data_IF_899309788394
#
_entry.id   IF_899309788394
#
_cell.length_a   1.000
_cell.length_b   1.000
_cell.length_c   1.000
_cell.angle_alpha   90.00
_cell.angle_beta   90.00
_cell.angle_gamma   90.00
#
_symmetry.space_group_name_H-M   'P 1'
#
loop_
_entity.id
_entity.type
_entity.pdbx_description
1 polymer ?
#
# COMPACT_ATOMS: atom_id res chain seq x y z
N UNK A 1 25.04 -35.99 -13.92
CA UNK A 1 26.28 -37.08 -14.12
C UNK A 1 27.13 -36.68 -15.55
N UNK A 2 28.51 -36.80 -15.75
CA UNK A 2 29.03 -36.30 -16.55
C UNK A 2 29.24 -34.87 -16.72
N UNK A 3 30.38 -33.55 -15.76
CA UNK A 3 31.65 -33.73 -15.80
C UNK A 3 32.73 -34.09 -17.60
N UNK A 4 33.16 -33.23 -17.97
CA UNK A 4 34.34 -33.16 -18.73
C UNK A 4 35.09 -31.78 -18.21
N UNK A 5 36.23 -31.89 -17.68
CA UNK A 5 36.96 -30.82 -17.86
C UNK A 5 38.21 -31.10 -18.78
N UNK A 6 39.35 -30.20 -19.16
CA UNK A 6 40.49 -30.54 -19.97
C UNK A 6 41.12 -29.20 -18.89
N UNK A 7 42.57 -29.55 -18.67
CA UNK A 7 43.37 -28.81 -18.39
C UNK A 7 44.06 -28.05 -19.39
N UNK A 8 44.65 -26.59 -18.89
CA UNK A 8 46.07 -26.23 -18.73
C UNK A 8 46.92 -26.60 -19.82
N UNK A 9 48.21 -25.60 -20.03
CA UNK A 9 49.18 -25.03 -20.66
C UNK A 9 49.55 -23.86 -19.83
N UNK A 10 50.36 -23.72 -19.04
CA UNK A 10 51.20 -22.69 -18.24
C UNK A 10 52.39 -21.96 -19.59
N UNK A 11 52.60 -20.66 -19.28
CA UNK A 11 54.18 -20.06 -20.22
C UNK A 11 54.30 -18.58 -20.04
N UNK A 12 55.08 -18.42 -18.84
CA UNK A 12 56.07 -17.02 -19.26
C UNK A 12 55.67 -15.80 -19.51
N UNK A 13 55.42 -14.99 -18.93
CA UNK A 13 56.39 -13.51 -19.06
C UNK A 13 56.62 -12.53 -20.00
N UNK A 14 56.00 -11.09 -19.90
CA UNK A 14 56.07 -10.51 -20.65
C UNK A 14 55.83 -8.80 -20.12
N UNK A 15 56.26 -8.00 -19.08
CA UNK A 15 56.02 -6.91 -18.99
C UNK A 15 55.99 -5.54 -20.17
N UNK A 16 54.76 -5.17 -19.92
CA UNK A 16 54.37 -3.58 -21.00
C UNK A 16 53.74 -3.05 -19.74
N UNK A 17 54.04 -2.14 -19.63
CA UNK A 17 53.36 -0.94 -18.95
C UNK A 17 52.77 -0.76 -19.97
N UNK A 18 51.17 -0.82 -20.05
CA UNK A 18 50.30 0.00 -20.65
C UNK A 18 48.90 0.56 -19.80
N UNK A 19 48.91 1.86 -19.30
CA UNK A 19 47.96 2.81 -18.86
C UNK A 19 46.61 2.06 -19.67
N UNK A 20 45.83 1.23 -18.72
CA UNK A 20 44.39 0.93 -19.00
C UNK A 20 43.41 2.39 -18.46
N UNK A 21 42.68 2.51 -19.55
CA UNK A 21 41.67 3.72 -19.44
C UNK A 21 40.42 3.12 -18.49
N UNK A 22 39.99 3.98 -17.36
CA UNK A 22 38.88 3.30 -16.60
C UNK A 22 37.80 3.61 -18.34
N UNK A 23 37.20 2.30 -17.66
CA UNK A 23 35.33 2.11 -18.45
C UNK A 23 34.70 3.26 -17.72
N UNK A 24 34.05 4.24 -18.96
CA UNK A 24 32.91 4.78 -18.65
C UNK A 24 31.80 4.37 -17.92
N UNK A 25 31.61 4.69 -16.92
CA UNK A 25 30.45 4.43 -15.75
C UNK A 25 28.83 4.54 -16.72
N UNK A 26 28.13 3.39 -17.02
CA UNK A 26 26.87 2.98 -17.63
C UNK A 26 25.83 4.24 -17.22
N UNK A 27 25.71 5.64 -18.36
CA UNK A 27 25.07 6.54 -18.04
C UNK A 27 23.23 6.21 -17.37
N UNK A 28 22.80 7.26 -16.40
CA UNK A 28 21.77 7.23 -15.66
C UNK A 28 20.52 6.58 -16.95
N UNK A 29 19.88 5.68 -17.37
CA UNK A 29 19.13 5.24 -18.19
C UNK A 29 17.94 6.08 -17.92
N UNK A 30 17.41 7.17 -18.70
CA UNK A 30 16.64 8.17 -18.56
C UNK A 30 15.43 7.45 -18.32
N UNK A 31 14.42 7.90 -17.32
CA UNK A 31 13.33 7.41 -16.29
C UNK A 31 12.30 7.43 -18.26
N UNK A 32 11.36 6.29 -18.65
CA UNK A 32 10.60 5.96 -19.38
C UNK A 32 9.48 7.70 -19.48
N UNK A 33 9.52 8.13 -20.17
CA UNK A 33 8.41 9.64 -20.13
C UNK A 33 6.69 9.00 -20.23
N UNK A 34 6.44 7.72 -20.01
CA UNK A 34 5.31 7.61 -20.10
C UNK A 34 4.69 7.32 -19.17
N UNK A 35 5.04 8.09 -18.24
CA UNK A 35 4.56 8.22 -16.26
C UNK A 35 3.28 8.96 -16.72
N UNK A 36 2.41 9.66 -17.09
CA UNK A 36 1.10 10.80 -17.62
C UNK A 36 0.17 9.60 -17.98
N UNK A 37 0.17 8.33 -18.67
CA UNK A 37 -1.15 7.61 -19.44
C UNK A 37 -1.22 6.57 -18.14
N UNK A 38 -0.73 6.24 -17.67
CA UNK A 38 -1.15 5.15 -16.35
C UNK A 38 -1.11 5.56 -15.40
N UNK A 39 -1.28 6.85 -14.87
CA UNK A 39 -1.72 7.47 -14.00
C UNK A 39 -3.25 6.87 -13.52
N UNK A 40 -4.18 6.88 -15.02
CA UNK A 40 -5.56 6.91 -14.83
C UNK A 40 -5.98 5.49 -14.91
N UNK A 41 -5.24 4.24 -14.82
CA UNK A 41 -5.06 3.39 -15.12
C UNK A 41 -5.11 2.27 -14.06
N UNK A 42 -3.99 2.47 -13.31
CA UNK A 42 -3.61 2.72 -11.76
C UNK A 42 -4.39 2.96 -10.58
N UNK A 43 -5.36 4.21 -10.90
CA UNK A 43 -6.86 4.92 -10.29
C UNK A 43 -7.91 3.90 -10.58
N UNK A 44 -8.19 3.48 -11.61
CA UNK A 44 -8.75 2.76 -12.12
C UNK A 44 -9.27 1.55 -11.58
N UNK A 45 -7.71 0.91 -11.55
CA UNK A 45 -8.03 -0.76 -11.02
C UNK A 45 -7.86 -0.66 -9.52
N UNK A 46 -7.58 0.70 -8.74
CA UNK A 46 -7.10 1.13 -7.18
C UNK A 46 -8.71 0.96 -6.76
N UNK A 47 -9.51 1.50 -7.37
CA UNK A 47 -11.19 2.09 -7.50
C UNK A 47 -11.87 0.54 -7.50
N UNK A 48 -11.59 -0.24 -8.72
CA UNK A 48 -12.02 -1.40 -9.13
C UNK A 48 -11.76 -2.63 -7.18
N UNK A 49 -10.65 -2.66 -6.84
CA UNK A 49 -10.00 -3.20 -5.70
C UNK A 49 -10.60 -2.55 -4.51
N UNK A 50 -11.06 -1.19 -4.46
CA UNK A 50 -11.52 -0.47 -3.08
C UNK A 50 -12.40 0.21 -3.66
N UNK A 51 -13.60 -0.26 -3.31
CA UNK A 51 -14.85 0.33 -4.07
C UNK A 51 -15.16 1.81 -2.96
N UNK A 52 -13.95 2.41 -2.71
CA UNK A 52 -13.74 3.86 -1.52
C UNK A 52 -14.55 4.84 -1.76
N UNK A 53 -14.99 5.40 -3.11
CA UNK A 53 -15.28 6.16 -3.66
C UNK A 53 -16.72 6.37 -4.61
N UNK A 54 -17.19 5.05 -4.61
CA UNK A 54 -18.52 4.79 -5.13
C UNK A 54 -19.14 4.86 -3.70
N UNK A 55 -19.09 4.24 -2.92
CA UNK A 55 -19.60 3.97 -1.29
C UNK A 55 -19.86 5.35 -1.02
N UNK A 56 -18.35 6.24 -0.32
CA UNK A 56 -18.34 7.48 0.68
C UNK A 56 -19.63 8.42 0.04
N UNK A 57 -19.50 8.61 -1.60
CA UNK A 57 -20.63 9.99 -1.92
C UNK A 57 -22.04 9.09 -1.59
N UNK A 58 -22.37 8.08 -1.41
CA UNK A 58 -23.76 7.67 -1.23
C UNK A 58 -24.64 7.89 -0.06
N UNK A 59 -23.22 7.13 1.02
CA UNK A 59 -23.80 7.36 2.39
C UNK A 59 -23.47 8.27 3.65
N UNK A 60 -22.91 9.63 2.79
CA UNK A 60 -22.48 10.48 3.61
C UNK A 60 -23.69 12.15 2.86
N UNK A 61 -24.86 11.56 3.43
CA UNK A 61 -26.12 12.97 3.25
C UNK A 61 -25.61 14.32 3.44
N UNK A 62 -24.55 14.94 3.69
CA UNK A 62 -23.64 16.05 3.75
C UNK A 62 -23.02 16.50 2.80
N UNK A 63 -23.06 17.92 2.81
CA UNK A 63 -21.92 18.67 2.23
C UNK A 63 -20.76 18.08 1.53
N UNK A 64 -20.03 18.36 0.40
CA UNK A 64 -18.83 17.41 0.21
C UNK A 64 -17.49 18.10 0.86
N UNK A 65 -17.41 17.74 2.19
CA UNK A 65 -16.27 17.75 2.85
C UNK A 65 -15.03 18.45 1.60
N UNK A 66 -14.23 19.50 2.45
CA UNK A 66 -13.09 19.72 1.22
C UNK A 66 -11.91 18.65 1.56
N UNK A 67 -11.50 18.70 0.19
CA UNK A 67 -10.51 17.62 0.39
C UNK A 67 -9.10 18.15 0.94
N UNK A 68 -9.25 17.80 2.28
CA UNK A 68 -7.81 18.51 3.33
C UNK A 68 -7.40 17.25 3.56
N UNK A 69 -6.44 17.35 4.29
CA UNK A 69 -5.49 16.10 4.99
C UNK A 69 -6.08 15.34 5.83
N UNK A 70 -7.23 16.00 6.58
CA UNK A 70 -7.76 15.64 8.10
C UNK A 70 -9.51 14.79 7.47
N UNK A 71 -10.09 15.27 6.80
CA UNK A 71 -11.07 15.02 5.70
C UNK A 71 -10.74 13.59 5.12
N UNK A 72 -9.83 13.87 4.44
CA UNK A 72 -8.73 11.97 3.88
C UNK A 72 -8.76 11.17 4.43
N UNK A 73 -7.91 11.71 5.90
CA UNK A 73 -7.85 10.51 7.09
C UNK A 73 -8.52 10.25 7.66
N UNK A 74 -9.81 11.10 8.07
CA UNK A 74 -11.23 10.33 8.82
C UNK A 74 -11.43 9.56 8.23
N UNK A 75 -12.06 9.89 6.38
CA UNK A 75 -13.20 9.20 5.79
C UNK A 75 -12.48 8.01 5.12
N UNK A 76 -10.93 7.69 5.21
CA UNK A 76 -10.55 6.52 4.40
C UNK A 76 -9.75 5.95 5.81
N UNK A 77 -8.84 6.49 6.67
CA UNK A 77 -8.29 6.05 7.64
C UNK A 77 -8.70 6.01 9.00
N UNK A 78 -9.71 5.85 9.12
CA UNK A 78 -10.46 6.11 10.73
C UNK A 78 -10.13 4.68 11.36
N UNK A 79 -10.67 3.76 10.65
CA UNK A 79 -10.02 2.02 11.68
C UNK A 79 -8.67 1.98 11.56
N UNK A 80 -7.92 2.42 10.49
CA UNK A 80 -6.34 2.43 10.95
C UNK A 80 -6.21 3.46 11.89
N UNK A 81 -6.38 4.46 12.16
CA UNK A 81 -6.37 5.48 13.20
C UNK A 81 -7.29 4.85 14.95
N UNK A 82 -8.01 4.39 14.49
CA UNK A 82 -9.00 3.94 16.05
C UNK A 82 -7.80 2.38 15.95
N UNK A 83 -7.33 1.69 15.34
CA UNK A 83 -6.49 0.73 15.82
C UNK A 83 -7.29 -0.64 15.66
N UNK A 84 -8.33 -0.43 14.87
CA UNK A 84 -9.02 -1.52 14.12
C UNK A 84 -8.40 -2.44 13.10
N UNK A 85 -7.84 -1.25 12.17
CA UNK A 85 -7.04 -2.06 11.01
C UNK A 85 -5.84 -1.90 10.83
N UNK A 86 -5.18 -2.93 10.73
CA UNK A 86 -3.49 -2.66 10.61
C UNK A 86 -3.24 -1.60 9.37
N UNK A 87 -3.93 -1.55 7.90
CA UNK A 87 -3.15 -0.51 7.04
C UNK A 87 -4.57 -0.19 6.43
N UNK A 88 -4.52 1.68 5.75
CA UNK A 88 -5.48 1.33 4.56
C UNK A 88 -4.51 2.20 3.71
N UNK A 89 -5.09 2.23 2.51
CA UNK A 89 -4.58 2.97 1.06
C UNK A 89 -5.50 4.53 1.09
N UNK A 90 -4.60 5.16 0.93
CA UNK A 90 -5.36 6.44 0.56
C UNK A 90 -4.86 6.85 -0.84
N UNK A 91 -5.38 7.60 -1.46
CA UNK A 91 -5.10 8.61 -2.65
C UNK A 91 -5.18 10.26 -2.39
N UNK A 92 -4.35 11.17 -2.33
CA UNK A 92 -4.42 12.71 -1.81
C UNK A 92 -3.70 13.19 -2.79
N UNK A 93 -4.24 14.27 -3.62
CA UNK A 93 -2.90 15.33 -4.09
C UNK A 93 -2.04 15.62 -3.30
N UNK A 94 -0.98 15.75 -4.02
CA UNK A 94 0.47 16.52 -3.69
C UNK A 94 0.44 17.55 -2.66
N UNK A 95 -0.57 18.46 -2.80
CA UNK A 95 -0.90 19.64 -1.71
C UNK A 95 -0.86 18.71 -0.44
N UNK A 96 -2.04 17.68 -0.57
CA UNK A 96 -2.29 17.17 0.54
C UNK A 96 -0.89 16.33 1.45
N UNK A 97 -0.33 16.07 0.35
CA UNK A 97 1.12 15.46 0.79
C UNK A 97 2.07 16.32 1.79
N UNK A 98 1.93 17.38 1.59
CA UNK A 98 2.40 18.56 2.13
C UNK A 98 1.78 18.47 3.88
N UNK A 99 0.67 18.58 3.33
CA UNK A 99 -0.09 18.88 5.05
C UNK A 99 0.03 17.44 5.84
N UNK A 100 0.01 16.57 5.63
CA UNK A 100 0.34 15.03 5.86
C UNK A 100 1.56 15.40 7.08
N UNK A 101 2.61 15.75 6.68
CA UNK A 101 3.66 16.41 7.19
C UNK A 101 3.49 16.93 8.67
N UNK A 102 2.51 17.78 8.54
CA UNK A 102 2.18 18.40 9.52
C UNK A 102 2.05 17.68 11.03
N UNK A 103 1.21 16.21 10.53
CA UNK A 103 0.61 15.72 11.62
C UNK A 103 1.53 14.26 11.70
N UNK A 104 2.91 14.07 10.92
CA UNK A 104 3.63 13.10 11.09
C UNK A 104 4.08 12.59 12.67
N UNK A 105 4.62 13.60 13.14
CA UNK A 105 5.59 13.28 14.37
C UNK A 105 4.22 12.57 15.38
N UNK A 106 3.13 13.55 15.44
CA UNK A 106 2.10 12.81 16.59
C UNK A 106 1.23 11.56 15.91
N UNK A 107 1.36 11.36 14.62
CA UNK A 107 0.90 10.16 13.91
C UNK A 107 1.58 9.00 14.27
N UNK A 108 3.18 9.55 14.30
CA UNK A 108 4.20 8.18 15.11
C UNK A 108 4.06 8.29 16.26
N UNK A 109 3.73 9.14 17.01
CA UNK A 109 3.50 8.56 18.70
C UNK A 109 2.68 7.47 18.81
N UNK A 110 1.48 7.65 18.02
CA UNK A 110 0.35 6.40 18.31
C UNK A 110 0.72 5.68 17.64
N UNK A 111 2.24 5.23 17.02
CA UNK A 111 2.62 4.23 16.38
C UNK A 111 2.15 4.11 14.34
N UNK A 112 1.59 5.07 14.34
CA UNK A 112 0.59 5.12 12.67
C UNK A 112 2.11 5.62 11.93
N UNK A 113 2.62 5.12 10.99
CA UNK A 113 3.16 5.54 9.89
C UNK A 113 2.39 5.47 8.40
N UNK A 114 3.19 6.16 7.75
CA UNK A 114 2.86 6.60 6.04
C UNK A 114 4.19 6.27 5.29
N UNK A 115 3.47 5.56 4.14
CA UNK A 115 4.54 4.96 3.13
C UNK A 115 3.67 5.34 1.46
N UNK A 116 5.01 5.79 0.94
CA UNK A 116 4.45 5.87 -0.37
C UNK A 116 4.25 5.26 -1.12
N UNK A 117 3.30 4.46 -1.25
CA UNK A 117 3.48 3.14 -2.72
C UNK A 117 4.07 3.99 -4.34
N UNK A 118 2.98 5.18 -4.85
CA UNK A 118 3.30 5.47 -6.07
C UNK A 118 2.99 6.98 -6.02
N UNK A 119 3.79 7.57 -6.96
CA UNK A 119 2.66 9.05 -7.43
C UNK A 119 3.08 8.81 -8.87
N UNK A 120 1.42 9.49 -9.08
CA UNK A 120 0.25 9.31 -10.52
C UNK A 120 0.45 10.48 -11.09
N UNK A 121 0.99 11.21 -11.53
CA UNK A 121 0.37 12.47 -11.84
C UNK A 121 0.46 13.65 -10.66
N UNK A 122 -0.66 14.56 -10.34
CA UNK A 122 -0.53 15.35 -9.73
C UNK A 122 -1.05 14.84 -8.44
N UNK A 123 -0.61 13.55 -8.37
CA UNK A 123 -1.50 12.38 -6.87
C UNK A 123 -0.25 11.23 -6.67
N UNK A 124 -0.42 11.17 -4.95
CA UNK A 124 0.15 10.08 -4.58
C UNK A 124 -0.49 9.43 -3.49
N UNK A 125 -0.56 7.91 -4.29
CA UNK A 125 -0.80 6.83 -3.05
C UNK A 125 -0.29 6.62 -1.95
N UNK A 126 -0.68 6.72 -0.73
CA UNK A 126 -0.37 6.43 0.24
C UNK A 126 -0.97 5.09 1.25
N UNK A 127 0.13 4.42 1.66
CA UNK A 127 -0.47 3.62 2.92
C UNK A 127 -0.12 3.93 3.99
N UNK A 128 -0.97 4.25 4.93
CA UNK A 128 -1.38 4.46 6.30
C UNK A 128 -1.39 2.73 7.17
N UNK A 129 -0.85 2.98 8.35
CA UNK A 129 -0.61 1.88 8.76
C UNK A 129 -0.14 1.97 10.12
N UNK A 130 -0.75 0.92 10.84
CA UNK A 130 -0.07 0.65 12.61
C UNK A 130 1.11 0.05 12.34
N UNK A 131 2.11 0.03 12.78
CA UNK A 131 3.21 -0.51 12.82
C UNK A 131 3.39 -1.76 13.50
N UNK A 132 2.16 -1.88 14.41
CA UNK A 132 2.25 -2.86 15.58
C UNK A 132 1.50 -3.93 14.64
N UNK A 133 0.65 -4.13 13.92
CA UNK A 133 -0.23 -4.03 13.66
C UNK A 133 -0.24 -4.82 12.20
N UNK A 134 0.67 -4.09 11.67
CA UNK A 134 0.67 -4.62 10.13
C UNK A 134 1.65 -5.13 10.27
N UNK A 135 3.19 -5.56 11.45
CA UNK A 135 3.66 -6.29 11.72
C UNK A 135 3.29 -7.83 11.98
N UNK A 136 1.88 -7.71 12.72
CA UNK A 136 1.56 -8.56 13.42
C UNK A 136 0.81 -9.53 12.10
N UNK A 137 0.16 -9.18 11.33
CA UNK A 137 -0.65 -9.10 10.07
C UNK A 137 0.07 -9.49 9.20
N UNK A 138 1.32 -9.05 8.45
CA UNK A 138 2.10 -10.01 8.17
C UNK A 138 3.17 -10.96 8.11
N UNK A 139 2.71 -11.20 9.67
CA UNK A 139 3.46 -12.39 10.20
C UNK A 139 2.85 -13.53 11.03
N UNK A 140 1.85 -13.56 9.64
CA UNK A 140 1.03 -14.82 9.81
C UNK A 140 0.42 -15.94 8.92
N UNK A 141 1.04 -17.32 8.76
CA UNK A 141 1.37 -18.00 7.96
C UNK A 141 1.15 -18.35 6.78
N UNK A 142 -0.21 -17.76 6.76
CA UNK A 142 -1.30 -17.76 5.43
C UNK A 142 -1.00 -16.30 4.46
N UNK A 143 -0.70 -15.57 5.55
CA UNK A 143 -0.18 -13.98 4.94
C UNK A 143 0.83 -14.16 4.04
N UNK A 144 1.84 -14.97 4.75
CA UNK A 144 3.13 -15.30 4.38
C UNK A 144 3.71 -15.99 2.94
N UNK A 145 2.83 -17.15 3.17
CA UNK A 145 2.84 -18.05 1.98
C UNK A 145 2.33 -17.56 0.66
N UNK A 146 0.86 -16.67 0.43
CA UNK A 146 0.20 -16.02 0.01
C UNK A 146 1.57 -14.74 -0.97
N UNK A 147 2.47 -14.05 0.04
CA UNK A 147 3.37 -13.19 -0.61
C UNK A 147 4.47 -13.48 -0.84
N UNK A 148 5.23 -15.09 -0.30
CA UNK A 148 6.41 -15.79 -0.84
C UNK A 148 5.94 -15.78 -2.10
N UNK A 149 4.78 -16.76 -2.88
CA UNK A 149 4.24 -17.07 -4.39
C UNK A 149 4.46 -15.80 -5.02
N UNK A 150 3.94 -14.53 -4.79
CA UNK A 150 4.66 -13.10 -5.34
C UNK A 150 5.83 -12.64 -4.91
N UNK A 151 7.07 -13.83 -4.78
CA UNK A 151 8.59 -13.09 -4.62
C UNK A 151 8.61 -12.54 -3.67
N UNK A 152 8.05 -11.71 -2.44
CA UNK A 152 8.21 -11.04 -1.50
C UNK A 152 9.26 -11.87 -0.52
N UNK A 153 10.38 -10.69 -0.38
CA UNK A 153 11.39 -10.72 0.71
C UNK A 153 10.92 -11.19 2.33
N UNK A 154 9.87 -12.18 2.61
CA UNK A 154 9.36 -12.70 4.30
C UNK A 154 10.29 -12.43 4.83
N UNK A 155 11.38 -12.60 4.91
CA UNK A 155 12.82 -13.15 5.69
C UNK A 155 13.12 -11.74 5.89
N UNK A 156 13.38 -10.98 5.46
CA UNK A 156 14.04 -9.88 5.86
C UNK A 156 12.89 -8.82 6.19
N UNK A 157 11.83 -8.92 6.45
CA UNK A 157 11.07 -8.39 7.48
C UNK A 157 10.19 -7.57 6.42
N UNK A 158 9.17 -6.62 7.37
CA UNK A 158 8.48 -5.62 6.98
C UNK A 158 8.89 -4.93 5.76
N UNK A 159 9.90 -3.95 5.98
CA UNK A 159 10.46 -2.61 5.60
C UNK A 159 10.62 -3.29 3.92
N UNK A 160 11.21 -4.30 3.67
CA UNK A 160 11.81 -5.36 2.95
C UNK A 160 10.22 -5.73 1.94
N UNK A 161 9.09 -5.96 2.64
CA UNK A 161 7.94 -6.68 1.96
C UNK A 161 7.27 -5.14 1.21
N UNK A 162 7.40 -3.73 2.29
CA UNK A 162 6.71 -2.60 1.67
C UNK A 162 7.45 -2.04 0.42
N UNK A 163 9.00 -2.21 0.28
CA UNK A 163 9.75 -1.92 -0.58
C UNK A 163 9.54 -2.47 -2.19
N UNK A 164 8.98 -3.82 -1.76
CA UNK A 164 8.95 -4.78 -2.96
C UNK A 164 7.60 -4.41 -3.30
N UNK A 165 6.30 -4.16 -2.61
CA UNK A 165 4.98 -3.69 -2.69
C UNK A 165 4.83 -2.22 -4.05
N UNK A 166 6.10 -1.52 -3.16
CA UNK A 166 6.11 -0.09 -3.94
C UNK A 166 7.18 -0.15 -5.46
N UNK A 167 7.91 -1.69 -5.58
CA UNK A 167 8.50 -1.70 -6.62
C UNK A 167 7.31 -2.70 -7.92
N UNK A 168 6.50 -3.36 -7.28
CA UNK A 168 5.80 -3.79 -7.76
C UNK A 168 4.51 -3.26 -8.44
N UNK A 169 4.09 -2.02 -7.68
CA UNK A 169 3.04 -1.03 -8.10
C UNK A 169 3.35 -0.12 -9.10
N UNK A 170 4.85 0.16 -9.06
CA UNK A 170 5.43 1.26 -10.01
C UNK A 170 5.97 0.39 -11.55
N UNK A 171 6.31 -0.85 -11.69
CA UNK A 171 7.03 -1.21 -12.19
C UNK A 171 6.29 -2.24 -13.09
N UNK A 172 5.33 -3.05 -12.59
CA UNK A 172 4.25 -3.66 -13.27
C UNK A 172 3.29 -3.59 -14.08
N UNK A 173 2.33 -4.27 -14.93
CA UNK A 173 1.61 -4.15 -15.62
C UNK A 173 0.08 -4.51 -14.88
N UNK A 174 -0.63 -3.30 -14.07
CA UNK A 174 -1.99 -3.17 -12.89
C UNK A 174 -1.09 -3.33 -11.66
N UNK A 175 -2.19 -3.37 -10.90
CA UNK A 175 -1.84 -3.06 -8.95
C UNK A 175 -1.44 -4.55 -8.37
N UNK A 176 -0.81 -4.64 -7.86
CA UNK A 176 -0.74 -6.08 -6.74
C UNK A 176 -1.97 -6.20 -6.04
N UNK A 177 -2.29 -7.49 -6.89
CA UNK A 177 -3.69 -7.77 -5.95
C UNK A 177 -3.42 -8.02 -4.85
N UNK A 178 -2.11 -9.07 -4.21
CA UNK A 178 -2.10 -9.27 -3.05
C UNK A 178 -2.04 -8.23 -1.60
N UNK A 179 -1.69 -6.89 -2.20
CA UNK A 179 -1.69 -5.92 -1.54
C UNK A 179 -2.92 -5.74 -0.46
N UNK A 180 -4.03 -6.96 -0.60
CA UNK A 180 -5.19 -7.24 0.56
C UNK A 180 -3.90 -7.66 1.85
N UNK A 181 -3.54 -8.48 1.49
CA UNK A 181 -2.91 -8.73 2.70
C UNK A 181 -2.77 -7.68 3.62
N UNK A 182 -1.43 -6.69 3.61
CA UNK A 182 -1.23 -5.94 3.59
C UNK A 182 -2.24 -5.14 4.40
N UNK A 183 -3.95 -5.28 3.82
CA UNK A 183 -4.62 -3.80 4.05
C UNK A 183 -5.61 -4.70 5.33
N UNK A 184 -5.00 -5.98 5.91
CA UNK A 184 -5.90 -6.96 6.63
C UNK A 184 -7.41 -7.53 5.96
N UNK A 185 -6.72 -7.98 4.78
CA UNK A 185 -8.20 -8.40 4.11
C UNK A 185 -8.30 -10.11 4.36
N UNK A 186 -9.57 -10.73 4.46
CA UNK A 186 -9.54 -12.04 5.04
C UNK A 186 -8.76 -12.83 3.79
N UNK A 187 -8.03 -13.70 4.25
CA UNK A 187 -7.30 -14.68 2.96
C UNK A 187 -7.92 -15.34 1.95
N UNK A 188 -9.10 -15.65 2.49
CA UNK A 188 -10.27 -15.82 1.22
C UNK A 188 -10.34 -14.96 0.40
N UNK A 189 -10.87 -14.19 1.06
CA UNK A 189 -11.07 -12.47 0.06
C UNK A 189 -10.24 -11.94 -0.72
N UNK A 190 -8.56 -12.32 -0.21
CA UNK A 190 -7.54 -12.16 -1.08
C UNK A 190 -7.35 -13.35 -2.36
N UNK A 191 -7.37 -14.48 -1.56
CA UNK A 191 -7.14 -15.62 -2.46
C UNK A 191 -8.15 -15.73 -3.83
N UNK A 192 -9.49 -15.58 -3.31
CA UNK A 192 -10.60 -15.53 -4.23
C UNK A 192 -10.25 -14.26 -5.27
N UNK A 193 -10.35 -13.16 -4.71
CA UNK A 193 -10.15 -12.05 -5.96
C UNK A 193 -9.03 -12.48 -6.85
N UNK A 194 -7.71 -13.04 -6.18
CA UNK A 194 -6.86 -12.92 -7.16
C UNK A 194 -7.22 -14.35 -8.06
N UNK A 195 -7.44 -15.46 -7.98
CA UNK A 195 -8.12 -16.66 -8.15
C UNK A 195 -9.12 -16.41 -9.65
N UNK A 196 -10.10 -15.27 -9.15
CA UNK A 196 -11.76 -14.92 -10.06
C UNK A 196 -11.32 -14.28 -10.75
N UNK A 197 -10.15 -13.10 -10.96
CA UNK A 197 -9.63 -11.73 -11.36
C UNK A 197 -10.51 -10.48 -10.95
N UNK A 198 -10.96 -10.81 -9.89
CA UNK A 198 -12.05 -9.77 -9.15
C UNK A 198 -13.47 -10.16 -10.05
N UNK A 199 -13.94 -10.90 -10.00
CA UNK A 199 -15.32 -11.48 -10.72
C UNK A 199 -16.03 -12.40 -9.86
N UNK A 200 -17.17 -12.96 -9.84
CA UNK A 200 -17.97 -13.82 -9.22
C UNK A 200 -17.78 -13.41 -7.87
N UNK A 201 -17.76 -12.53 -7.31
CA UNK A 201 -17.57 -11.62 -5.83
C UNK A 201 -19.13 -12.33 -5.19
N UNK A 202 -19.03 -12.52 -4.05
CA UNK A 202 -20.55 -13.38 -3.48
C UNK A 202 -21.38 -11.70 -2.62
N UNK A 203 -20.37 -10.90 -2.54
CA UNK A 203 -20.93 -9.50 -2.07
C UNK A 203 -19.47 -8.51 -2.95
N UNK A 204 -19.55 -7.27 -2.58
CA UNK A 204 -18.84 -6.39 -2.78
C UNK A 204 -19.16 -4.87 -1.68
N UNK A 205 -18.05 -4.20 -1.29
CA UNK A 205 -18.45 -3.55 0.05
C UNK A 205 -17.30 -2.52 -0.19
N UNK A 206 -16.64 -2.71 1.05
CA UNK A 206 -14.95 -1.91 1.59
C UNK A 206 -13.82 -3.30 0.87
N UNK A 207 -13.81 -4.25 0.55
CA UNK A 207 -13.48 -5.26 -0.92
C UNK A 207 -14.31 -6.28 -1.42
N UNK A 208 -14.23 -6.60 -2.51
CA UNK A 208 -14.61 -7.71 -2.96
C UNK A 208 -14.93 -9.26 -2.31
N UNK A 209 -15.95 -9.73 -1.97
CA UNK A 209 -16.24 -10.74 -0.93
C UNK A 209 -16.07 -12.35 -1.90
N UNK A 210 -15.48 -13.09 -1.08
CA UNK A 210 -14.91 -14.61 -1.62
C UNK A 210 -15.55 -15.61 -0.40
N UNK A 211 -14.89 -15.02 0.60
CA UNK A 211 -15.17 -16.05 1.50
C UNK A 211 -16.68 -16.00 2.50
N UNK A 212 -16.31 -15.70 3.71
CA UNK A 212 -17.72 -15.24 4.69
C UNK A 212 -18.00 -14.33 4.87
N UNK A 213 -19.29 -14.01 3.79
CA UNK A 213 -20.04 -12.59 3.46
C UNK A 213 -20.65 -12.04 5.16
N UNK A 214 -21.34 -12.93 6.05
CA UNK A 214 -21.57 -12.38 6.82
C UNK A 214 -20.35 -11.91 8.04
N UNK A 215 -19.46 -12.12 8.32
CA UNK A 215 -18.50 -11.77 8.82
C UNK A 215 -17.77 -10.42 7.78
N UNK A 216 -17.58 -10.38 6.47
CA UNK A 216 -17.01 -9.32 5.81
C UNK A 216 -18.36 -7.79 5.83
N UNK A 217 -19.09 -8.41 5.83
CA UNK A 217 -20.63 -7.57 6.28
C UNK A 217 -20.25 -6.98 7.78
N UNK A 218 -20.34 -7.48 8.48
CA UNK A 218 -19.74 -6.95 10.14
C UNK A 218 -18.35 -6.29 10.26
N UNK A 219 -17.67 -6.31 9.78
CA UNK A 219 -16.25 -5.75 8.66
C UNK A 219 -16.85 -4.37 8.77
N UNK A 220 -17.23 -4.59 7.61
CA UNK A 220 -18.02 -3.56 6.40
C UNK A 220 -18.79 -2.59 7.34
N UNK A 221 -19.42 -2.76 8.40
CA UNK A 221 -19.79 -1.95 9.54
C UNK A 221 -19.38 -1.19 10.53
N UNK A 222 -18.79 -1.79 10.83
CA UNK A 222 -17.69 -1.76 12.06
C UNK A 222 -16.80 -0.40 11.65
N UNK A 223 -16.02 -0.67 10.38
CA UNK A 223 -15.49 0.18 9.77
C UNK A 223 -15.94 1.86 9.53
N UNK A 224 -17.06 0.86 8.64
CA UNK A 224 -18.23 2.47 8.45
C UNK A 224 -18.85 3.47 9.49
N UNK A 225 -18.91 2.85 10.35
CA UNK A 225 -19.29 3.71 11.90
C UNK A 225 -17.98 4.31 12.36
N UNK A 226 -16.94 3.48 12.05
CA UNK A 226 -15.72 4.31 13.01
C UNK A 226 -15.78 5.35 11.73
N UNK A 227 -15.53 5.18 10.23
CA UNK A 227 -15.25 6.57 9.33
C UNK A 227 -16.34 7.92 9.73
N UNK A 228 -17.69 7.58 9.63
CA UNK A 228 -18.28 8.11 10.03
C UNK A 228 -18.45 8.97 11.57
N UNK A 229 -18.09 8.59 12.75
CA UNK A 229 -18.19 9.30 13.63
C UNK A 229 -16.78 10.27 13.82
N UNK A 230 -15.56 9.55 13.14
CA UNK A 230 -14.62 10.49 12.87
C UNK A 230 -14.84 12.03 11.84
N UNK A 231 -15.49 11.52 10.83
CA UNK A 231 -15.92 12.65 9.73
C UNK A 231 -16.88 13.36 10.74
N UNK A 232 -17.59 12.92 11.34
CA UNK A 232 -18.48 13.97 12.18
C UNK A 232 -18.28 14.85 13.11
N UNK A 233 -17.09 14.24 13.94
CA UNK A 233 -16.49 14.90 14.69
C UNK A 233 -15.50 16.49 14.52
N UNK A 234 -15.07 15.69 12.87
CA UNK A 234 -14.47 17.21 12.07
C UNK A 234 -15.80 18.07 11.40
N UNK A 235 -16.87 17.54 11.33
CA UNK A 235 -17.83 18.16 11.02
C UNK A 235 -18.38 19.42 11.87
N UNK A 236 -18.35 18.70 13.13
CA UNK A 236 -18.98 19.57 14.56
C UNK A 236 -18.11 20.46 14.73
N UNK A 237 -16.32 20.76 14.31
CA UNK A 237 -15.33 21.95 14.37
C UNK A 237 -14.66 21.51 15.12
N UNK A 238 -14.53 19.59 15.87
CA UNK A 238 -13.19 19.51 16.68
C UNK A 238 -12.26 19.51 16.23
N UNK A 239 -11.37 19.76 16.67
CA UNK A 239 -9.53 20.39 15.96
C UNK A 239 -9.31 18.61 15.51
N UNK A 240 -8.32 18.26 14.70
CA UNK A 240 -8.13 16.97 14.56
C UNK A 240 -7.17 16.73 14.97
N UNK A 241 -6.53 17.31 16.12
CA UNK A 241 -5.36 17.10 16.62
C UNK A 241 -5.49 17.04 17.85
N UNK A 242 -7.06 17.08 18.84
CA UNK A 242 -7.53 16.46 19.74
C UNK A 242 -8.23 15.49 19.41
N UNK A 243 -8.88 14.91 18.12
CA UNK A 243 -9.01 13.87 17.75
C UNK A 243 -7.76 12.68 17.44
N UNK A 244 -6.57 13.20 17.08
CA UNK A 244 -5.14 12.51 17.17
C UNK A 244 -5.08 12.16 18.88
N UNK A 245 -4.91 13.43 19.82
CA UNK A 245 -4.06 12.97 21.40
C UNK A 245 -5.07 11.95 21.72
N UNK A 246 -6.88 11.79 21.73
CA UNK A 246 -8.01 10.64 22.05
C UNK A 246 -7.57 9.18 21.54
N UNK A 247 -6.39 9.45 20.12
CA UNK A 247 -6.35 7.63 19.85
C UNK A 247 -5.57 6.82 20.54
N UNK A 248 -5.94 5.51 20.55
CA UNK A 248 -4.97 4.95 21.34
C UNK A 248 -3.70 4.46 20.79
N UNK A 249 -2.40 4.51 22.06
CA UNK A 249 -1.12 4.77 22.40
C UNK A 249 -0.87 3.36 21.18
N UNK A 250 0.80 3.35 20.59
CA UNK A 250 1.17 2.47 19.67
C UNK A 250 1.05 0.83 20.32
#
# INVERSE_FOLDING_TARGET
MLVASLRCVDGTRGHTHQSQQEAPLPRPVSAPQNCQAFGALLFHLFFLFTNQLAMTNQYLGGNPMADTVESILARNCAPVLAGMKPSNLFSCPASCSASLSAYRSLLEEKGIRTFSICACGARTLTLVYRERLLKQQLRRPDVQDCLIRFGYPVTEGMDAMLAWLQRRARLEKGFPHEIGCFLGYPMEDVTGFIREKGRNCKCCGMWKVYGDEAYAKHLFEKYEQCSRALCNHLEQGVPFLHILAALPAA
#
